data_IF_827447732113
#
_entry.id   IF_827447732113
#
_cell.length_a   1.000
_cell.length_b   1.000
_cell.length_c   1.000
_cell.angle_alpha   90.00
_cell.angle_beta   90.00
_cell.angle_gamma   90.00
#
_symmetry.space_group_name_H-M   'P 1'
#
loop_
_entity.id
_entity.type
_entity.pdbx_description
1 polymer ?
#
# COMPACT_ATOMS: atom_id res chain seq x y z
N UNK A 1 1.89 0.25 22.52
CA UNK A 1 1.31 0.36 21.28
C UNK A 1 1.84 1.93 21.10
N UNK A 2 2.82 2.13 19.28
CA UNK A 2 3.13 3.16 19.40
C UNK A 2 2.06 4.37 18.76
N UNK A 3 2.61 5.52 19.20
CA UNK A 3 1.37 6.94 18.77
C UNK A 3 2.04 7.48 17.19
N UNK A 4 0.45 7.00 16.16
CA UNK A 4 0.73 7.62 14.95
C UNK A 4 1.32 9.08 14.59
N UNK A 5 0.61 10.05 16.03
CA UNK A 5 0.46 11.50 15.57
C UNK A 5 2.15 11.78 16.43
N UNK A 6 2.80 10.95 17.20
CA UNK A 6 4.11 11.59 17.88
C UNK A 6 5.39 11.12 16.55
N UNK A 7 4.57 10.43 15.76
CA UNK A 7 5.86 9.83 14.68
C UNK A 7 5.31 10.99 13.98
N UNK A 8 4.36 10.57 13.27
CA UNK A 8 4.66 11.90 12.13
C UNK A 8 4.68 13.34 12.32
N UNK A 9 4.07 13.50 13.24
CA UNK A 9 4.65 14.99 13.72
C UNK A 9 6.24 15.31 13.69
N UNK A 10 7.14 14.40 14.44
CA UNK A 10 8.48 14.28 14.04
C UNK A 10 8.99 14.17 12.43
N UNK A 11 8.20 13.39 11.71
CA UNK A 11 8.26 13.04 10.21
C UNK A 11 8.67 14.59 9.44
N UNK A 12 7.33 15.22 10.28
CA UNK A 12 7.07 16.55 9.04
C UNK A 12 7.51 18.14 9.70
N UNK A 13 8.16 17.50 11.14
CA UNK A 13 8.81 19.04 11.64
C UNK A 13 9.83 19.63 11.47
N UNK A 14 10.21 18.62 10.44
CA UNK A 14 11.54 19.37 9.94
C UNK A 14 11.67 19.89 8.37
N UNK A 15 10.23 20.07 7.68
CA UNK A 15 10.09 20.42 6.32
C UNK A 15 9.85 21.57 6.67
N UNK A 16 9.97 22.69 5.58
CA UNK A 16 10.21 24.37 5.12
C UNK A 16 8.74 23.68 4.93
N UNK A 17 8.04 25.43 5.39
CA UNK A 17 6.69 25.27 5.14
C UNK A 17 6.07 24.68 3.97
N UNK A 18 6.60 25.30 2.77
CA UNK A 18 6.07 25.09 1.41
C UNK A 18 6.34 23.26 1.23
N UNK A 19 7.38 22.75 1.42
CA UNK A 19 7.03 21.47 1.65
C UNK A 19 6.11 20.72 2.33
N UNK A 20 6.27 21.17 3.62
CA UNK A 20 4.81 20.81 4.44
C UNK A 20 3.56 20.24 3.78
N UNK A 21 3.22 21.67 3.14
CA UNK A 21 1.78 21.94 2.12
C UNK A 21 1.92 20.99 1.22
N UNK A 22 2.88 20.71 0.67
CA UNK A 22 2.73 20.13 -0.75
C UNK A 22 2.79 18.66 0.02
N UNK A 23 3.60 18.44 0.78
CA UNK A 23 3.51 16.54 0.84
C UNK A 23 1.91 16.71 1.54
N UNK A 24 1.35 17.23 2.69
CA UNK A 24 0.12 17.13 3.32
C UNK A 24 -1.14 17.01 2.26
N UNK A 25 -0.74 18.19 1.14
CA UNK A 25 -1.98 18.38 0.32
C UNK A 25 -1.95 16.50 -0.38
N UNK A 26 -0.44 15.73 -1.09
CA UNK A 26 -0.20 15.01 -1.91
C UNK A 26 -0.95 13.76 -0.82
N UNK A 27 -0.41 13.57 0.65
CA UNK A 27 -0.78 12.77 0.69
C UNK A 27 -2.61 12.57 1.88
N UNK A 28 -2.90 13.76 1.74
CA UNK A 28 -3.99 14.30 2.69
C UNK A 28 -4.14 13.73 3.98
N UNK A 29 -2.82 14.68 4.00
CA UNK A 29 -2.74 14.67 6.00
C UNK A 29 -3.46 15.24 6.96
N UNK A 30 -4.13 16.61 6.55
CA UNK A 30 -5.00 17.43 6.99
C UNK A 30 -6.72 16.61 7.14
N UNK A 31 -6.85 16.90 8.40
CA UNK A 31 -8.46 16.34 8.55
C UNK A 31 -9.24 16.90 7.37
N UNK A 32 -9.90 15.89 6.78
CA UNK A 32 -11.13 15.90 6.18
C UNK A 32 -10.60 16.71 4.62
N UNK A 33 -9.53 15.90 4.38
CA UNK A 33 -8.78 16.02 3.21
C UNK A 33 -8.07 15.47 2.40
N UNK A 34 -8.66 14.64 1.13
CA UNK A 34 -8.17 13.63 0.54
C UNK A 34 -6.94 14.39 -0.32
N UNK A 35 -6.05 12.85 -0.65
CA UNK A 35 -4.97 13.05 -1.47
C UNK A 35 -4.87 13.55 -2.83
N UNK A 36 -4.26 14.97 -2.98
CA UNK A 36 -4.38 15.82 -4.01
C UNK A 36 -3.25 15.25 -5.39
N UNK A 37 -3.47 15.62 -6.44
CA UNK A 37 -2.31 15.14 -7.49
C UNK A 37 -1.69 16.52 -7.66
N UNK A 38 -0.08 15.83 -8.22
CA UNK A 38 0.88 17.48 -8.38
C UNK A 38 0.31 18.22 -9.55
N UNK A 39 -0.81 17.91 -10.14
CA UNK A 39 -1.12 19.37 -10.79
C UNK A 39 -2.31 20.29 -10.15
N UNK A 40 -2.78 19.57 -9.48
CA UNK A 40 -3.96 20.03 -8.21
C UNK A 40 -2.95 21.14 -7.56
N UNK A 41 -2.17 20.32 -6.51
CA UNK A 41 -1.68 21.26 -5.89
C UNK A 41 -0.85 22.23 -7.03
N UNK A 42 -0.15 22.17 -8.14
CA UNK A 42 0.21 23.09 -8.76
C UNK A 42 -0.14 24.26 -9.14
N UNK A 43 -1.76 24.06 -9.18
CA UNK A 43 -2.64 24.42 -9.67
C UNK A 43 -3.09 25.89 -8.29
N UNK A 44 -3.04 24.97 -7.34
CA UNK A 44 -3.27 26.30 -6.11
C UNK A 44 -2.49 26.81 -5.76
N UNK A 45 -1.15 26.45 -5.88
CA UNK A 45 0.33 27.06 -5.35
C UNK A 45 0.64 27.53 -6.48
N UNK A 46 0.10 28.35 -7.57
CA UNK A 46 0.53 29.25 -8.60
C UNK A 46 1.53 28.57 -9.13
N UNK A 47 2.02 27.22 -9.95
CA UNK A 47 3.43 26.58 -9.90
C UNK A 47 3.15 25.66 -10.68
N UNK A 48 4.09 25.39 -11.32
CA UNK A 48 4.05 24.12 -12.32
C UNK A 48 4.20 22.78 -11.63
N UNK A 49 3.49 21.57 -12.11
CA UNK A 49 3.42 20.70 -11.80
C UNK A 49 4.70 19.75 -11.47
N UNK A 50 5.74 20.00 -12.09
CA UNK A 50 7.36 19.80 -12.30
C UNK A 50 8.34 20.32 -11.42
N UNK A 51 7.65 21.75 -10.83
CA UNK A 51 8.00 22.45 -9.65
C UNK A 51 7.53 21.73 -8.57
N UNK A 52 6.52 21.25 -8.03
CA UNK A 52 5.27 20.67 -7.19
C UNK A 52 6.40 19.59 -7.30
N UNK A 53 6.54 18.54 -7.97
CA UNK A 53 7.28 17.66 -8.19
C UNK A 53 8.60 17.37 -7.39
N UNK A 54 9.64 18.55 -7.59
CA UNK A 54 10.53 18.74 -7.17
C UNK A 54 10.48 19.02 -5.77
N UNK A 55 9.60 19.96 -5.55
CA UNK A 55 9.35 19.85 -3.89
C UNK A 55 8.92 19.02 -3.24
N UNK A 56 8.11 17.99 -3.51
CA UNK A 56 7.74 16.96 -3.35
C UNK A 56 8.92 16.08 -2.79
N UNK A 57 9.59 15.52 -3.85
CA UNK A 57 10.96 14.71 -3.91
C UNK A 57 11.84 15.40 -2.81
N UNK A 58 12.19 16.66 -2.92
CA UNK A 58 12.83 17.17 -1.31
C UNK A 58 12.35 16.80 -0.32
N UNK A 59 11.36 17.07 -0.23
CA UNK A 59 10.64 16.53 0.81
C UNK A 59 10.65 14.88 1.70
N UNK A 60 10.24 14.57 0.40
CA UNK A 60 10.14 13.34 0.51
C UNK A 60 11.88 12.60 1.46
N UNK A 61 13.01 13.12 0.45
CA UNK A 61 14.37 12.85 0.88
C UNK A 61 14.66 13.24 2.29
N UNK A 62 13.84 14.50 2.94
CA UNK A 62 13.93 14.65 4.46
C UNK A 62 13.05 14.18 5.25
N UNK A 63 11.97 13.39 4.87
CA UNK A 63 11.36 12.61 5.57
C UNK A 63 11.81 11.42 5.68
N UNK A 64 12.48 10.99 4.87
CA UNK A 64 13.70 9.20 4.66
C UNK A 64 14.51 9.44 5.54
N UNK A 65 15.08 10.45 5.82
CA UNK A 65 16.52 10.65 7.08
C UNK A 65 16.07 10.26 7.86
N UNK A 66 14.50 11.59 8.64
CA UNK A 66 13.84 11.57 9.68
C UNK A 66 13.36 9.71 9.82
N UNK A 67 12.77 9.27 8.79
CA UNK A 67 12.62 7.57 9.26
C UNK A 67 14.03 7.07 9.72
N UNK A 68 14.74 7.29 9.05
CA UNK A 68 16.26 6.52 9.36
C UNK A 68 16.66 6.45 10.81
N UNK A 69 16.46 7.80 11.22
CA UNK A 69 16.49 8.46 12.63
C UNK A 69 15.61 7.47 13.51
N UNK A 70 14.34 7.60 13.36
CA UNK A 70 13.34 6.92 14.45
C UNK A 70 13.00 5.43 14.40
N UNK A 71 13.68 5.15 15.59
CA UNK A 71 13.15 3.29 15.87
C UNK A 71 11.92 2.89 15.69
N UNK A 72 10.87 3.79 16.11
CA UNK A 72 9.30 3.39 15.95
C UNK A 72 8.95 3.43 14.25
N UNK A 73 9.32 4.11 13.35
CA UNK A 73 9.58 4.15 11.71
C UNK A 73 9.80 2.83 11.57
N UNK A 74 10.98 2.38 11.71
CA UNK A 74 11.60 1.43 11.55
C UNK A 74 11.10 0.35 12.05
N UNK A 75 10.23 0.15 13.09
CA UNK A 75 9.56 -1.08 13.47
C UNK A 75 8.08 -1.31 12.44
N UNK A 76 7.55 0.40 12.22
CA UNK A 76 6.41 0.11 11.18
C UNK A 76 6.78 -0.94 10.32
N UNK A 77 8.19 -0.25 9.37
CA UNK A 77 7.78 -0.29 8.04
C UNK A 77 8.81 -2.37 8.58
N UNK A 78 9.53 -2.89 9.06
CA UNK A 78 9.77 -4.17 8.94
C UNK A 78 8.43 -4.95 9.52
N UNK A 79 7.24 -4.79 10.40
CA UNK A 79 6.82 -5.11 10.32
C UNK A 79 5.45 -5.41 9.08
N UNK A 80 5.38 -3.89 8.72
CA UNK A 80 4.82 -4.36 7.24
C UNK A 80 5.23 -4.82 6.19
N UNK A 81 6.76 -4.88 6.21
CA UNK A 81 7.73 -5.86 5.20
C UNK A 81 7.48 -7.44 5.44
N UNK A 82 7.86 -7.68 6.89
CA UNK A 82 7.29 -8.75 7.20
C UNK A 82 5.77 -9.68 6.80
N UNK A 83 4.99 -8.60 6.97
CA UNK A 83 3.22 -9.09 6.49
C UNK A 83 3.60 -9.18 4.75
N UNK A 84 4.49 -8.34 4.26
CA UNK A 84 3.77 -9.03 2.76
C UNK A 84 4.33 -9.67 2.27
N UNK A 85 5.61 -10.00 2.98
CA UNK A 85 6.88 -11.43 2.82
C UNK A 85 6.01 -12.56 2.92
N UNK A 86 5.36 -12.85 4.13
CA UNK A 86 4.58 -13.47 4.61
C UNK A 86 3.18 -14.02 3.07
N UNK A 87 2.68 -12.79 2.65
CA UNK A 87 1.59 -12.99 1.55
C UNK A 87 2.41 -13.37 0.06
N UNK A 88 3.47 -13.21 0.29
CA UNK A 88 3.41 -13.72 -1.21
C UNK A 88 4.39 -12.12 -2.26
N UNK A 89 4.34 -11.05 -1.01
CA UNK A 89 4.73 -9.60 -1.28
C UNK A 89 4.53 -9.08 -1.68
N UNK A 90 3.16 -9.22 -1.51
CA UNK A 90 1.50 -8.10 -1.58
C UNK A 90 0.66 -8.45 -0.61
N UNK A 91 -0.13 -7.09 -0.61
CA UNK A 91 -1.23 -6.80 0.57
C UNK A 91 -1.98 -5.80 -0.10
N UNK A 92 -3.50 -5.97 -0.17
CA UNK A 92 -4.33 -4.85 -0.41
C UNK A 92 -4.21 -3.68 1.09
N UNK A 93 -4.47 -2.64 0.59
CA UNK A 93 -3.68 -1.60 1.09
C UNK A 93 -4.95 -1.85 2.57
N UNK A 94 -6.33 -1.90 2.50
CA UNK A 94 -7.04 -1.91 3.59
C UNK A 94 -6.24 -2.87 4.25
N UNK A 95 -6.39 -4.41 4.02
CA UNK A 95 -5.83 -4.80 4.80
C UNK A 95 -4.52 -5.11 5.67
N UNK A 96 -3.82 -4.53 5.10
CA UNK A 96 -2.32 -3.95 5.66
C UNK A 96 -2.84 -2.51 6.76
N UNK A 97 -3.68 -1.44 6.36
CA UNK A 97 -3.81 -0.87 7.15
C UNK A 97 -4.25 -1.40 8.74
N UNK A 98 -5.19 -2.14 8.49
CA UNK A 98 -6.28 -2.73 9.72
C UNK A 98 -4.94 -3.91 10.65
N UNK A 99 -4.29 -4.40 9.99
CA UNK A 99 -3.16 -5.44 10.25
C UNK A 99 -2.51 -4.45 11.85
N UNK A 100 -1.55 -3.48 10.83
CA UNK A 100 -0.91 -2.68 10.97
C UNK A 100 -1.45 -1.32 12.41
N UNK A 101 -2.88 -1.53 12.23
CA UNK A 101 -3.35 -0.57 13.63
C UNK A 101 -3.05 -1.00 15.00
N UNK A 102 -3.03 -2.45 14.82
CA UNK A 102 -3.04 -3.13 16.10
C UNK A 102 -2.10 -3.14 17.03
N UNK A 103 -0.68 -2.30 16.07
CA UNK A 103 0.56 -1.84 17.34
C UNK A 103 0.79 -0.67 16.89
N UNK A 104 -0.24 0.70 15.81
CA UNK A 104 0.42 1.42 15.94
C UNK A 104 -0.88 2.25 16.00
N UNK A 105 -1.45 3.14 17.09
CA UNK A 105 -2.78 3.77 17.95
C UNK A 105 -2.90 4.94 16.63
N UNK A 106 -3.91 5.04 16.28
CA UNK A 106 -4.19 6.41 15.36
C UNK A 106 -3.55 6.21 14.23
N UNK A 107 -3.12 5.13 13.86
CA UNK A 107 -2.95 5.11 11.99
C UNK A 107 -3.61 4.93 11.38
N UNK A 108 -3.57 5.82 9.82
CA UNK A 108 -4.59 5.91 8.67
C UNK A 108 -3.56 5.26 7.99
N UNK A 109 -5.04 5.17 6.50
CA UNK A 109 -4.37 5.46 5.16
C UNK A 109 -3.31 5.87 4.92
N UNK A 110 -3.52 7.28 4.95
CA UNK A 110 -2.78 8.63 4.47
C UNK A 110 -1.03 8.60 5.55
N UNK A 111 -1.27 8.56 7.07
CA UNK A 111 0.22 7.60 7.88
C UNK A 111 1.08 6.79 6.36
N UNK A 112 0.05 5.43 6.53
CA UNK A 112 0.43 4.40 5.89
C UNK A 112 1.27 5.01 4.76
N UNK A 113 0.43 5.60 3.80
CA UNK A 113 0.90 5.42 2.42
C UNK A 113 2.41 7.02 2.78
N UNK A 114 2.78 7.57 3.39
CA UNK A 114 3.52 8.54 3.22
C UNK A 114 4.65 7.83 3.87
N UNK A 115 4.58 7.03 4.80
CA UNK A 115 5.37 6.40 5.19
C UNK A 115 6.28 5.21 4.12
N UNK A 116 5.27 4.24 3.88
CA UNK A 116 5.66 3.25 3.07
C UNK A 116 6.33 4.16 1.95
N UNK A 117 5.49 4.97 0.99
CA UNK A 117 6.40 5.79 0.07
C UNK A 117 7.94 6.21 0.28
N UNK A 118 8.11 7.24 1.27
CA UNK A 118 9.29 8.03 1.70
C UNK A 118 9.87 7.40 2.10
N UNK A 119 10.28 5.70 2.20
CA UNK A 119 10.85 4.45 3.09
C UNK A 119 11.72 4.09 1.62
N UNK A 120 11.04 4.05 0.15
CA UNK A 120 11.50 3.81 -1.29
C UNK A 120 11.73 2.35 -1.21
N UNK A 121 10.73 1.67 0.24
CA UNK A 121 11.19 0.09 0.14
C UNK A 121 9.98 -0.88 -0.22
N UNK A 122 8.66 -0.07 -0.69
CA UNK A 122 7.53 -0.47 -1.20
C UNK A 122 7.14 0.27 -2.24
N UNK A 123 6.29 -0.35 -3.29
CA UNK A 123 5.57 0.30 -4.12
C UNK A 123 4.06 -0.35 -3.94
N UNK A 124 3.19 0.83 -4.58
CA UNK A 124 2.01 0.97 -4.63
C UNK A 124 1.26 0.43 -5.81
N UNK A 125 -0.44 0.42 -5.99
CA UNK A 125 -0.79 0.28 -6.88
C UNK A 125 -2.34 0.87 -6.40
N UNK A 126 -2.17 1.84 -7.15
CA UNK A 126 -3.93 2.65 -6.73
C UNK A 126 -4.89 2.12 -6.95
N UNK A 127 -5.14 1.12 -7.69
CA UNK A 127 -6.21 0.22 -8.07
C UNK A 127 -6.62 0.73 -9.58
N UNK A 128 -7.18 -0.04 -9.65
CA UNK A 128 -8.15 -0.30 -11.77
C UNK A 128 -9.47 -0.88 -11.54
N UNK A 129 -9.71 -1.00 -12.92
CA UNK A 129 -10.77 -2.36 -13.32
C UNK A 129 -10.65 -3.42 -12.62
N UNK A 130 -9.29 -3.84 -12.61
CA UNK A 130 -9.06 -5.04 -11.79
C UNK A 130 -8.70 -5.49 -10.65
N UNK A 131 -7.92 -4.25 -9.80
CA UNK A 131 -7.53 -4.46 -8.67
C UNK A 131 -8.31 -3.57 -7.73
N UNK A 132 -8.09 -3.49 -6.35
CA UNK A 132 -7.78 -3.41 -5.16
C UNK A 132 -6.73 -2.02 -5.34
N UNK A 133 -6.91 -1.35 -4.39
CA UNK A 133 -5.58 -0.34 -4.32
C UNK A 133 -4.88 -1.35 -2.82
N UNK A 134 -3.31 -1.68 -3.51
CA UNK A 134 -2.87 -2.60 -2.88
C UNK A 134 -0.92 -2.12 -2.97
N UNK A 135 -0.23 -2.80 -2.20
CA UNK A 135 1.31 -2.70 -1.62
C UNK A 135 1.95 -3.88 -2.34
N UNK A 136 2.85 -3.65 -2.93
CA UNK A 136 4.02 -4.87 -3.02
C UNK A 136 5.40 -4.46 -3.02
N UNK A 137 6.00 -5.42 -2.59
CA UNK A 137 7.89 -5.45 -2.96
C UNK A 137 7.98 -5.66 -3.65
N UNK A 138 7.75 -5.78 -5.36
CA UNK A 138 9.30 -5.79 -6.18
C UNK A 138 7.77 -6.18 -7.56
N UNK A 139 8.12 -5.97 -8.58
CA UNK A 139 7.34 -6.36 -10.11
C UNK A 139 7.49 -8.05 -10.14
N UNK A 140 8.28 -8.51 -9.65
CA UNK A 140 8.09 -9.85 -9.42
C UNK A 140 6.58 -10.36 -8.59
N UNK A 141 7.04 -10.06 -7.70
CA UNK A 141 5.78 -9.77 -6.56
C UNK A 141 4.56 -9.89 -7.19
N UNK A 142 4.12 -8.45 -8.03
CA UNK A 142 3.03 -8.17 -8.50
C UNK A 142 3.17 -9.14 -9.68
N UNK A 143 3.76 -9.73 -10.44
CA UNK A 143 3.59 -10.27 -11.44
C UNK A 143 3.55 -12.17 -10.93
N UNK A 144 3.66 -12.28 -9.95
CA UNK A 144 3.35 -13.73 -9.12
C UNK A 144 2.10 -14.04 -8.87
N UNK A 145 1.22 -12.96 -8.64
CA UNK A 145 -0.15 -12.30 -8.03
C UNK A 145 -1.12 -12.41 -9.08
N UNK A 146 -0.35 -11.64 -10.28
CA UNK A 146 -1.63 -11.20 -11.48
C UNK A 146 -1.89 -12.47 -12.15
N UNK A 147 -0.33 -13.25 -11.88
CA UNK A 147 -0.32 -14.58 -12.95
C UNK A 147 -1.50 -15.73 -11.78
N UNK A 148 -1.02 -15.56 -11.05
CA UNK A 148 -2.42 -16.21 -10.19
C UNK A 148 -3.21 -16.19 -10.39
N UNK A 149 -4.01 -14.76 -10.46
CA UNK A 149 -5.61 -14.27 -10.43
C UNK A 149 -5.51 -14.97 -11.83
N UNK A 150 -5.07 -14.62 -12.84
CA UNK A 150 -5.52 -15.04 -14.25
C UNK A 150 -5.44 -16.81 -14.23
N UNK A 151 -4.81 -16.92 -14.02
CA UNK A 151 -4.82 -18.12 -13.74
C UNK A 151 -6.17 -19.32 -13.08
N UNK A 152 -6.51 -18.71 -11.87
CA UNK A 152 -7.62 -18.78 -10.96
C UNK A 152 -8.78 -18.09 -11.70
N UNK A 153 -8.75 -17.15 -12.53
CA UNK A 153 -10.27 -16.84 -13.08
C UNK A 153 -10.25 -17.76 -14.08
N UNK A 154 -9.41 -18.33 -14.75
CA UNK A 154 -9.34 -19.36 -16.00
C UNK A 154 -9.82 -20.24 -15.38
N UNK A 155 -9.58 -21.13 -14.45
CA UNK A 155 -9.92 -22.16 -13.79
C UNK A 155 -11.59 -22.23 -13.78
N UNK A 156 -12.06 -21.07 -12.68
CA UNK A 156 -12.90 -20.52 -12.57
C UNK A 156 -14.04 -20.85 -13.43
N UNK A 157 -14.03 -20.25 -14.78
CA UNK A 157 -14.31 -20.09 -16.41
C UNK A 157 -14.97 -21.45 -16.53
N UNK A 158 -13.61 -22.26 -16.85
CA UNK A 158 -13.80 -23.51 -17.08
C UNK A 158 -15.26 -24.80 -16.61
N UNK A 159 -15.08 -24.63 -14.54
CA UNK A 159 -16.04 -25.08 -13.69
C UNK A 159 -17.03 -23.94 -13.01
N UNK A 160 -17.47 -23.62 -13.93
CA UNK A 160 -18.76 -22.26 -13.82
C UNK A 160 -19.74 -23.29 -12.95
N UNK A 161 -20.42 -23.83 -13.63
CA UNK A 161 -21.77 -24.74 -12.65
C UNK A 161 -20.99 -25.31 -11.54
N UNK A 162 -20.10 -25.84 -11.49
CA UNK A 162 -19.92 -26.67 -10.36
C UNK A 162 -19.23 -25.95 -9.05
N UNK A 163 -18.70 -24.48 -9.57
CA UNK A 163 -18.58 -23.44 -8.64
C UNK A 163 -19.51 -22.55 -7.41
N UNK A 164 -20.33 -22.30 -9.14
CA UNK A 164 -21.85 -21.46 -8.64
C UNK A 164 -22.79 -22.81 -7.31
N UNK A 165 -22.38 -24.22 -7.66
CA UNK A 165 -23.33 -24.56 -6.80
C UNK A 165 -22.82 -24.83 -5.39
N UNK A 166 -21.67 -24.15 -5.43
CA UNK A 166 -21.59 -24.12 -3.48
C UNK A 166 -19.73 -24.54 -3.32
N UNK A 167 -19.11 -25.03 -3.78
CA UNK A 167 -18.16 -25.59 -3.82
C UNK A 167 -16.85 -24.83 -4.36
N UNK A 168 -16.84 -23.57 -4.53
CA UNK A 168 -15.44 -22.19 -4.37
C UNK A 168 -14.61 -22.97 -3.64
N UNK A 169 -14.68 -23.13 -2.14
CA UNK A 169 -13.76 -23.33 -1.58
C UNK A 169 -13.24 -24.69 -1.57
N UNK A 170 -13.56 -25.26 -1.98
CA UNK A 170 -13.32 -26.71 -2.08
C UNK A 170 -12.38 -27.05 -3.23
N UNK A 171 -12.74 -26.07 -5.00
CA UNK A 171 -12.20 -25.84 -5.65
C UNK A 171 -10.96 -24.90 -5.73
N UNK A 172 -10.79 -24.07 -4.74
CA UNK A 172 -10.13 -23.03 -4.46
C UNK A 172 -8.73 -23.80 -3.63
N UNK A 173 -8.99 -24.47 -3.03
CA UNK A 173 -8.10 -25.43 -1.92
C UNK A 173 -7.24 -26.49 -3.12
N UNK A 174 -7.98 -27.21 -3.76
CA UNK A 174 -7.50 -28.09 -4.82
C UNK A 174 -6.31 -27.11 -5.63
N UNK A 175 -7.21 -26.03 -6.25
CA UNK A 175 -6.04 -24.86 -7.31
C UNK A 175 -5.14 -24.93 -6.85
N UNK A 176 -4.80 -23.79 -5.02
CA UNK A 176 -3.84 -23.70 -4.74
C UNK A 176 -2.61 -24.82 -4.36
N UNK A 177 -3.31 -25.93 -3.70
CA UNK A 177 -3.07 -26.88 -3.61
C UNK A 177 -1.91 -27.70 -5.28
N UNK A 178 -2.43 -27.72 -6.29
CA UNK A 178 -1.88 -27.90 -7.49
C UNK A 178 -0.71 -26.57 -7.90
N UNK A 179 -0.94 -25.47 -7.27
CA UNK A 179 0.52 -24.69 -7.56
C UNK A 179 1.57 -24.59 -7.01
N UNK A 180 1.36 -25.13 -6.00
CA UNK A 180 2.03 -25.23 -4.48
C UNK A 180 2.48 -24.43 -3.68
N UNK A 181 1.42 -23.30 -3.91
CA UNK A 181 1.68 -22.28 -2.48
C UNK A 181 1.12 -22.36 -1.52
N UNK A 182 1.15 -21.53 -0.30
CA UNK A 182 0.39 -21.19 0.90
C UNK A 182 -0.49 -20.54 0.44
N UNK A 183 -1.38 -20.99 1.19
CA UNK A 183 -3.01 -20.88 1.70
C UNK A 183 -3.05 -18.83 1.46
N UNK A 184 -2.07 -18.38 2.88
CA UNK A 184 -2.21 -17.46 2.67
C UNK A 184 -1.80 -16.47 1.89
N UNK A 185 -0.80 -16.94 0.74
CA UNK A 185 -0.38 -16.46 -0.19
C UNK A 185 -1.32 -16.26 -1.40
N UNK A 186 -2.16 -17.46 -1.46
CA UNK A 186 -3.20 -17.47 -2.17
C UNK A 186 -4.27 -16.10 -2.12
N UNK A 187 -4.59 -16.51 -0.51
CA UNK A 187 -6.20 -15.41 -0.21
C UNK A 187 -5.56 -13.85 -0.37
N UNK A 188 -4.10 -13.62 -0.08
CA UNK A 188 -3.55 -12.52 -0.36
C UNK A 188 -3.53 -12.02 -1.82
N UNK A 189 -3.56 -12.87 -3.06
CA UNK A 189 -3.44 -12.38 -4.08
C UNK A 189 -4.63 -12.18 -4.77
N UNK A 190 -5.87 -13.27 -4.09
CA UNK A 190 -7.09 -13.09 -4.29
C UNK A 190 -7.87 -11.71 -3.90
N UNK A 191 -7.29 -11.38 -2.05
CA UNK A 191 -7.73 -10.22 -1.62
C UNK A 191 -7.84 -8.83 -2.71
N UNK A 192 -6.63 -8.88 -3.42
CA UNK A 192 -6.29 -7.46 -4.32
C UNK A 192 -6.78 -7.71 -5.49
N UNK A 193 -7.88 -8.73 -6.02
CA UNK A 193 -8.45 -8.64 -7.42
C UNK A 193 -10.20 -8.53 -6.91
N UNK A 194 -10.49 -7.23 -8.14
CA UNK A 194 -11.68 -7.24 -8.51
C UNK A 194 -12.74 -8.43 -9.04
N UNK A 195 -11.71 -9.18 -9.72
CA UNK A 195 -12.57 -10.07 -10.61
C UNK A 195 -12.61 -11.66 -10.15
#
# INVERSE_FOLDING_TARGET
MISASKIFHALLSPLAPRQKEVVSGRFGLERGKEAETLAAIGKRLDVTRERIRQIEKSALDTVRKEIAANGGCEEILNRAKKHLKENGGVARAENLLEHMKESVEGLTAHHLSLLLEASGSFLSHPGDKNYWPFYYLGKNEFKAASSFIDSWAGYLGKQKIHVLGGYYEESLRHFVKSKGIQRNVADAYLSISKR
#
